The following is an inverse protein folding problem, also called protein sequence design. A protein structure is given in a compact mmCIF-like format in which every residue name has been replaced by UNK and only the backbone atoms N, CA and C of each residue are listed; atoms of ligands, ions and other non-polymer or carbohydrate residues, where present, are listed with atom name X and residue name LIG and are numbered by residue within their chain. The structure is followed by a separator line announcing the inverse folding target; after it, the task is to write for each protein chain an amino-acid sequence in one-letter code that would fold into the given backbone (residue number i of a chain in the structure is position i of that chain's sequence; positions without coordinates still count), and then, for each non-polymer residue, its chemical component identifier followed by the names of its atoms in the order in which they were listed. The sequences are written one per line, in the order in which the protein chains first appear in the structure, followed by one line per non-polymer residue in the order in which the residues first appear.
data_IF_317430578769
#
_entry.id   IF_317430578769
#
_cell.length_a   1.000
_cell.length_b   1.000
_cell.length_c   1.000
_cell.angle_alpha   90.00
_cell.angle_beta   90.00
_cell.angle_gamma   90.00
#
_symmetry.space_group_name_H-M   'P 1'
#
loop_
_entity.id
_entity.type
_entity.pdbx_description
1 polymer ?
#
# COMPACT_ATOMS: atom_id res chain seq x y z
N UNK A 1 11.70 -4.86 -5.94
CA UNK A 1 10.28 -5.09 -6.39
C UNK A 1 9.18 -4.81 -5.02
N UNK A 2 8.15 -4.17 -5.62
CA UNK A 2 7.22 -3.70 -4.56
C UNK A 2 5.67 -4.52 -4.67
N UNK A 3 5.43 -5.50 -3.84
CA UNK A 3 4.35 -6.55 -3.84
C UNK A 3 3.32 -5.74 -2.78
N UNK A 4 1.97 -5.92 -2.98
CA UNK A 4 0.80 -4.99 -2.11
C UNK A 4 -0.61 -5.53 -2.48
N UNK A 5 -1.19 -5.70 -1.20
CA UNK A 5 -2.23 -6.22 -1.02
C UNK A 5 -3.73 -5.62 -0.89
N UNK A 6 -4.32 -5.39 -1.43
CA UNK A 6 -5.56 -4.52 -1.45
C UNK A 6 -6.69 -4.83 -1.30
N UNK A 7 -7.59 -4.36 -0.28
CA UNK A 7 -8.93 -4.76 0.52
C UNK A 7 -10.04 -4.94 -1.05
N UNK A 8 -11.10 -5.73 -0.77
CA UNK A 8 -11.74 -5.32 -1.81
C UNK A 8 -12.66 -4.39 -2.28
N UNK A 9 -13.21 -3.15 -0.88
CA UNK A 9 -13.64 -2.12 -0.73
C UNK A 9 -12.77 -1.41 -2.14
N UNK A 10 -11.83 -1.34 -2.75
CA UNK A 10 -10.86 -0.32 -3.23
C UNK A 10 -10.37 -0.76 -4.21
N UNK A 11 -10.62 -2.19 -4.74
CA UNK A 11 -9.87 -2.80 -5.80
C UNK A 11 -10.11 -2.22 -6.96
N UNK A 12 -11.91 -1.33 -7.45
CA UNK A 12 -11.86 -1.26 -8.52
C UNK A 12 -11.19 0.07 -8.71
N UNK A 13 -10.73 1.07 -7.82
CA UNK A 13 -10.03 2.30 -7.39
C UNK A 13 -8.42 1.86 -8.22
N UNK A 14 -8.14 0.75 -7.42
CA UNK A 14 -6.74 0.36 -8.06
C UNK A 14 -6.22 -0.08 -8.93
N UNK A 15 -7.77 -1.02 -9.75
CA UNK A 15 -7.92 -1.66 -11.28
C UNK A 15 -8.12 -0.20 -12.75
N UNK A 16 -8.91 1.02 -12.06
CA UNK A 16 -8.88 1.78 -12.97
C UNK A 16 -7.45 2.74 -13.24
N UNK A 17 -6.66 2.67 -12.39
CA UNK A 17 -5.23 3.72 -12.81
C UNK A 17 -4.12 2.60 -12.73
N UNK A 18 -3.43 3.17 -14.14
CA UNK A 18 -2.06 1.99 -14.91
C UNK A 18 -1.33 3.09 -13.69
N UNK A 19 -0.39 3.04 -12.57
CA UNK A 19 0.40 3.93 -12.52
C UNK A 19 1.93 3.84 -13.01
N UNK A 20 2.27 2.46 -12.97
CA UNK A 20 3.60 1.94 -13.83
C UNK A 20 3.82 0.78 -14.63
N UNK A 21 4.49 1.24 -15.91
CA UNK A 21 4.20 0.24 -16.88
C UNK A 21 4.49 -0.92 -16.62
N UNK A 22 5.09 -1.17 -15.50
CA UNK A 22 5.15 -2.66 -14.74
C UNK A 22 4.42 -3.43 -13.66
N UNK A 23 3.35 -2.61 -14.00
CA UNK A 23 1.90 -3.14 -12.60
C UNK A 23 1.57 -4.22 -13.28
N UNK A 24 0.93 -5.33 -12.59
CA UNK A 24 0.88 -6.54 -12.72
C UNK A 24 -0.61 -6.33 -11.56
N UNK A 25 -1.10 -6.79 -11.82
CA UNK A 25 -2.71 -7.01 -11.34
C UNK A 25 -3.34 -8.11 -11.16
N UNK A 26 -3.27 -8.97 -9.64
CA UNK A 26 -4.14 -9.78 -9.37
C UNK A 26 -5.22 -10.36 -8.49
N UNK A 27 -6.63 -11.16 -8.94
CA UNK A 27 -7.76 -10.98 -8.26
C UNK A 27 -6.95 -11.68 -6.37
N UNK A 28 -7.68 -11.93 -5.61
CA UNK A 28 -7.75 -12.68 -4.46
C UNK A 28 -8.81 -13.57 -4.40
N UNK A 29 -8.62 -14.70 -3.82
CA UNK A 29 -10.19 -15.23 -3.61
C UNK A 29 -10.82 -14.52 -2.99
N UNK A 30 -10.78 -14.02 -1.38
CA UNK A 30 -11.43 -13.41 -0.87
C UNK A 30 -12.26 -11.53 -1.59
N UNK A 31 -11.77 -11.33 -2.58
CA UNK A 31 -12.63 -10.37 -3.68
C UNK A 31 -11.44 -9.26 -3.56
N UNK A 32 -10.14 -9.23 -3.27
CA UNK A 32 -8.89 -7.96 -3.40
C UNK A 32 -8.09 -8.36 -4.59
N UNK A 33 -7.45 -7.76 -4.53
CA UNK A 33 -6.22 -7.85 -5.31
C UNK A 33 -4.97 -7.73 -4.99
N UNK A 34 -3.73 -8.00 -5.44
CA UNK A 34 -2.24 -8.01 -5.51
C UNK A 34 -2.24 -6.81 -6.44
N UNK A 35 -1.21 -6.51 -6.14
CA UNK A 35 -0.23 -5.38 -7.01
C UNK A 35 1.29 -5.72 -6.92
N UNK A 36 1.64 -5.86 -8.13
CA UNK A 36 3.15 -6.34 -8.28
C UNK A 36 3.70 -4.66 -8.90
N UNK A 37 4.73 -4.54 -8.50
CA UNK A 37 5.46 -3.70 -9.55
C UNK A 37 6.73 -3.27 -9.32
N UNK A 38 7.55 -3.12 -10.83
CA UNK A 38 9.11 -2.82 -10.09
C UNK A 38 9.05 -1.38 -10.37
N UNK A 39 9.74 -1.00 -9.38
CA UNK A 39 10.22 0.54 -9.52
C UNK A 39 11.58 0.59 -8.74
N UNK A 40 12.57 1.74 -9.31
CA UNK A 40 13.50 2.18 -9.43
C UNK A 40 13.83 2.70 -7.97
N UNK A 41 12.80 3.29 -7.30
CA UNK A 41 12.93 4.03 -5.86
C UNK A 41 11.39 3.90 -4.97
N UNK A 42 11.78 2.37 -4.53
CA UNK A 42 10.43 2.20 -3.65
C UNK A 42 9.57 3.00 -2.62
N UNK A 43 10.99 3.66 -2.27
CA UNK A 43 10.33 5.20 -1.22
C UNK A 43 10.00 5.85 -1.89
N UNK A 44 9.64 6.32 -3.01
CA UNK A 44 8.54 7.13 -4.11
C UNK A 44 7.36 6.54 -3.61
N UNK A 45 6.43 5.27 -3.72
CA UNK A 45 5.66 4.82 -3.41
C UNK A 45 4.94 5.12 -1.76
N UNK A 46 5.94 5.35 -0.55
CA UNK A 46 5.28 5.61 0.63
C UNK A 46 4.11 6.95 0.34
N UNK A 47 3.97 7.80 0.26
CA UNK A 47 3.03 8.86 0.47
C UNK A 47 1.76 8.17 -0.73
N UNK A 48 1.64 7.36 -1.26
CA UNK A 48 0.83 6.50 -2.89
C UNK A 48 0.19 5.74 -1.45
N UNK A 49 1.27 4.81 -0.89
CA UNK A 49 0.64 3.48 -0.04
C UNK A 49 0.27 4.02 1.12
N UNK A 50 0.18 5.22 2.04
CA UNK A 50 -0.12 6.08 3.01
C UNK A 50 -1.63 6.39 2.65
N UNK A 51 -1.87 6.70 1.34
CA UNK A 51 -3.41 7.68 0.91
C UNK A 51 -4.44 6.73 1.01
N UNK A 52 -4.17 5.19 1.04
CA UNK A 52 -5.01 4.33 0.99
C UNK A 52 -5.39 3.78 2.68
N UNK A 53 -4.80 4.31 3.29
CA UNK A 53 -5.32 3.67 4.85
C UNK A 53 -4.79 2.31 5.11
N UNK A 54 -6.33 1.99 5.68
CA UNK A 54 -6.33 0.71 6.46
C UNK A 54 -6.33 -0.46 5.11
N UNK A 55 -6.70 -0.07 3.80
CA UNK A 55 -6.96 -0.60 2.88
C UNK A 55 -5.76 -1.52 1.85
N UNK A 56 -4.76 -1.25 2.26
CA UNK A 56 -3.56 -1.73 1.72
C UNK A 56 -2.25 -2.04 2.69
N UNK A 57 -2.21 -3.24 2.18
CA UNK A 57 -1.07 -4.04 3.21
C UNK A 57 0.56 -4.05 1.97
N UNK A 58 1.52 -4.04 2.82
CA UNK A 58 3.07 -3.52 2.08
C UNK A 58 3.23 -5.34 2.35
N UNK A 59 3.64 -6.45 1.02
CA UNK A 59 3.68 -7.99 1.36
C UNK A 59 5.21 -7.73 1.22
N UNK A 60 6.02 -6.67 0.46
CA UNK A 60 6.96 -6.77 0.10
C UNK A 60 7.60 -5.22 -0.51
N UNK A 61 8.65 -4.51 -0.13
CA UNK A 61 9.71 -5.61 0.71
C UNK A 61 9.55 -5.28 1.84
N UNK A 62 10.07 -6.49 3.08
CA UNK A 62 10.04 -6.03 4.17
C UNK A 62 10.58 -4.93 4.85
N UNK A 63 11.16 -4.17 4.66
CA UNK A 63 11.84 -3.06 4.84
C UNK A 63 11.21 -1.65 4.80
N UNK A 64 10.17 -2.09 3.80
CA UNK A 64 9.06 -0.67 3.10
C UNK A 64 7.81 -1.02 3.96
N UNK A 65 7.21 -2.32 4.51
CA UNK A 65 6.69 -2.59 5.63
C UNK A 65 7.30 -1.91 6.64
N UNK A 66 8.20 -2.31 7.21
CA UNK A 66 8.66 -1.48 8.63
C UNK A 66 8.85 0.22 8.60
N UNK A 67 9.07 1.12 7.51
CA UNK A 67 8.68 2.24 6.89
C UNK A 67 7.57 2.52 7.26
N UNK A 68 6.65 2.03 6.77
CA UNK A 68 5.01 2.42 6.94
C UNK A 68 4.63 2.52 7.99
N UNK A 69 5.04 1.32 8.58
CA UNK A 69 4.54 0.52 10.49
C UNK A 69 5.21 1.87 11.02
N UNK A 70 6.39 2.12 11.36
CA UNK A 70 6.61 3.19 11.82
C UNK A 70 5.81 4.78 11.53
N UNK A 71 6.14 5.69 10.39
CA UNK A 71 4.99 6.79 9.87
C UNK A 71 3.22 6.38 10.54
N UNK A 72 3.46 5.06 10.57
CA UNK A 72 1.53 4.91 11.30
C UNK A 72 1.50 5.45 12.63
N UNK A 73 2.42 4.69 13.12
CA UNK A 73 2.51 4.96 14.52
C UNK A 73 2.98 6.43 15.03
N UNK A 74 3.27 6.88 13.94
CA UNK A 74 3.66 8.88 14.42
C UNK A 74 2.29 9.01 14.44
N UNK A 75 1.92 8.91 13.27
CA UNK A 75 0.64 9.53 12.73
C UNK A 75 -0.60 9.47 13.88
N UNK A 76 -0.68 8.19 14.41
CA UNK A 76 -1.33 7.46 15.69
C UNK A 76 -1.24 8.47 16.36
N UNK A 77 0.45 8.43 17.14
CA UNK A 77 0.57 9.46 18.23
C UNK A 77 0.08 10.99 18.15
N UNK A 78 -0.01 11.32 17.23
CA UNK A 78 -0.39 12.96 16.91
C UNK A 78 -2.31 12.94 17.35
N UNK A 79 -3.45 11.72 16.96
CA UNK A 79 -4.24 11.37 17.15
C UNK A 79 -4.69 10.83 18.68
N UNK A 80 -3.59 10.73 19.71
CA UNK A 80 -3.65 10.36 21.13
C UNK A 80 -4.36 11.48 21.39
N UNK A 81 -5.86 11.42 22.51
CA UNK A 81 -6.05 12.37 23.22
C UNK A 81 -4.54 12.59 24.46
N UNK A 82 -4.51 13.77 24.20
CA UNK A 82 -3.78 14.80 25.06
C UNK A 82 -4.92 15.21 26.39
N UNK A 83 -4.54 13.81 27.16
CA UNK A 83 -5.20 14.28 28.66
C UNK A 83 -4.58 15.07 29.59
#
# INVERSE_FOLDING_TARGET
EVVLRFTPAITSRVRERQWHASQKLEPTPEGGCILRVYVAEPKEMQPWIRSWGSQVEVLEPPWLREQIVAELRQAVAQYRFRS
#
